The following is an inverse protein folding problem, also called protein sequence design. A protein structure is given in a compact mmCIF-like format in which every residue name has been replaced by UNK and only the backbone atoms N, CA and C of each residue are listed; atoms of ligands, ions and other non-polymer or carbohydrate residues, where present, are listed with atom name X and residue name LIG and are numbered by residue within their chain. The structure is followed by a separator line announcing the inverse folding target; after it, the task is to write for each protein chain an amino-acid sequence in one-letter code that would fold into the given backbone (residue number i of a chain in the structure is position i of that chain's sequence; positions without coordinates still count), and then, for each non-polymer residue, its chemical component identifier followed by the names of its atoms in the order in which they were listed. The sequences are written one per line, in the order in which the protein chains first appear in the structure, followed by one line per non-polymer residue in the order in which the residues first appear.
data_IF_223169166094
#
_entry.id   IF_223169166094
#
_cell.length_a   1.000
_cell.length_b   1.000
_cell.length_c   1.000
_cell.angle_alpha   90.00
_cell.angle_beta   90.00
_cell.angle_gamma   90.00
#
_symmetry.space_group_name_H-M   'P 1'
#
loop_
_entity.id
_entity.type
_entity.pdbx_description
1 polymer ?
#
# COMPACT_ATOMS: atom_id res chain seq x y z
N UNK A 1 18.32 -4.97 -17.27
CA UNK A 1 17.26 -5.71 -17.95
C UNK A 1 16.35 -6.02 -16.95
N UNK A 2 14.92 -6.01 -17.06
CA UNK A 2 14.10 -6.32 -16.32
C UNK A 2 13.87 -7.96 -16.63
N UNK A 3 13.69 -8.42 -15.55
CA UNK A 3 13.50 -9.86 -16.06
C UNK A 3 12.04 -10.35 -15.92
N UNK A 4 11.39 -11.33 -16.94
CA UNK A 4 10.11 -11.90 -17.12
C UNK A 4 9.68 -12.85 -16.29
N UNK A 5 8.76 -11.75 -15.55
CA UNK A 5 7.64 -12.50 -14.64
C UNK A 5 6.81 -13.13 -15.47
N UNK A 6 6.54 -14.28 -16.15
CA UNK A 6 5.61 -14.61 -16.83
C UNK A 6 4.40 -15.86 -15.61
N UNK A 7 5.32 -16.28 -14.79
CA UNK A 7 4.40 -17.17 -14.04
C UNK A 7 4.76 -17.19 -12.77
N UNK A 8 4.25 -17.76 -11.65
CA UNK A 8 4.20 -17.76 -9.95
C UNK A 8 5.57 -18.19 -9.98
N UNK A 9 5.95 -18.85 -10.35
CA UNK A 9 7.40 -19.98 -9.99
C UNK A 9 8.50 -19.08 -10.61
N UNK A 10 8.13 -17.93 -11.63
CA UNK A 10 9.35 -17.29 -11.60
C UNK A 10 9.61 -16.22 -10.70
N UNK A 11 8.75 -15.79 -9.73
CA UNK A 11 9.07 -14.63 -8.73
C UNK A 11 9.98 -15.26 -7.58
N UNK A 12 10.73 -14.07 -7.64
CA UNK A 12 12.28 -14.46 -6.10
C UNK A 12 11.42 -13.51 -5.66
N UNK A 13 12.04 -13.91 -3.93
CA UNK A 13 11.50 -12.98 -3.00
C UNK A 13 12.98 -12.37 -2.74
N UNK A 14 13.87 -11.55 -3.35
CA UNK A 14 14.77 -11.14 -3.20
C UNK A 14 14.47 -10.07 -1.75
N UNK A 15 15.67 -9.90 -0.52
CA UNK A 15 15.43 -8.46 0.35
C UNK A 15 15.78 -7.42 -0.43
N UNK A 16 15.42 -6.35 0.04
CA UNK A 16 15.65 -5.16 -0.84
C UNK A 16 15.84 -3.99 0.63
N UNK A 17 16.04 -3.35 1.00
CA UNK A 17 16.15 -2.27 2.10
C UNK A 17 16.28 -0.84 1.57
N UNK A 18 15.25 -0.26 1.48
CA UNK A 18 14.68 1.21 0.73
C UNK A 18 15.23 2.14 1.62
N UNK A 19 15.96 3.34 1.28
CA UNK A 19 15.74 4.95 2.24
C UNK A 19 15.28 5.55 1.50
N UNK A 20 14.30 6.50 2.12
CA UNK A 20 13.96 7.37 2.14
C UNK A 20 14.00 8.50 2.05
N UNK A 21 13.98 10.14 0.65
CA UNK A 21 13.55 9.35 -0.66
C UNK A 21 13.90 8.76 -1.30
N UNK A 22 12.83 7.62 -1.57
CA UNK A 22 13.71 6.37 -2.30
C UNK A 22 13.73 7.02 -3.95
N UNK A 23 14.88 6.66 -4.50
CA UNK A 23 15.35 7.65 -5.87
C UNK A 23 14.67 6.39 -7.18
N UNK A 24 14.38 7.14 -8.17
CA UNK A 24 13.58 6.19 -9.46
C UNK A 24 14.70 4.94 -9.39
N UNK A 25 15.66 5.03 -9.73
CA UNK A 25 16.70 3.94 -10.33
C UNK A 25 16.52 2.99 -9.45
N UNK A 26 16.05 2.77 -7.91
CA UNK A 26 15.67 1.96 -6.95
C UNK A 26 14.61 1.34 -7.17
N UNK A 27 13.46 2.04 -7.74
CA UNK A 27 12.20 1.70 -8.12
C UNK A 27 11.90 0.66 -9.06
N UNK A 28 12.34 0.78 -10.06
CA UNK A 28 12.75 0.45 -11.24
C UNK A 28 13.75 -0.80 -11.81
N UNK A 29 14.44 -1.49 -10.33
CA UNK A 29 14.90 -2.46 -10.05
C UNK A 29 14.00 -3.30 -9.33
N UNK A 30 12.98 -3.03 -8.56
CA UNK A 30 12.30 -3.81 -7.87
C UNK A 30 11.35 -4.83 -8.86
N UNK A 31 11.49 -5.75 -8.52
CA UNK A 31 10.39 -7.38 -8.98
C UNK A 31 9.61 -7.78 -8.26
N UNK A 32 8.08 -8.02 -8.85
CA UNK A 32 7.36 -8.70 -7.98
C UNK A 32 8.05 -10.04 -6.95
N UNK A 33 6.91 -9.46 -5.82
CA UNK A 33 7.35 -10.81 -4.87
C UNK A 33 8.82 -10.61 -4.04
N UNK A 34 9.44 -9.11 -4.51
CA UNK A 34 10.66 -8.47 -3.67
C UNK A 34 9.99 -8.17 -2.28
N UNK A 35 10.84 -7.99 -0.95
CA UNK A 35 10.63 -8.40 0.14
C UNK A 35 11.34 -7.08 0.24
N UNK A 36 10.70 -5.67 0.76
CA UNK A 36 11.05 -4.68 1.07
C UNK A 36 10.79 -4.07 2.59
N UNK A 37 11.68 -3.40 2.95
CA UNK A 37 11.75 -2.65 4.46
C UNK A 37 12.68 -1.18 3.65
N UNK A 38 11.60 -0.68 4.65
CA UNK A 38 11.70 1.18 4.10
C UNK A 38 12.09 1.82 5.46
N UNK A 39 13.24 2.53 5.57
CA UNK A 39 14.29 3.15 6.56
C UNK A 39 13.98 5.06 6.14
N UNK A 40 14.08 5.68 6.93
CA UNK A 40 14.20 7.11 6.76
C UNK A 40 12.50 7.66 7.45
N UNK A 41 11.86 8.72 6.42
CA UNK A 41 10.86 9.30 6.61
C UNK A 41 9.76 8.56 5.67
N UNK A 42 8.90 8.14 6.56
CA UNK A 42 7.29 8.32 5.64
C UNK A 42 6.37 9.22 5.73
N UNK A 43 5.46 8.87 5.53
CA UNK A 43 3.59 9.75 5.98
C UNK A 43 2.80 8.60 5.91
N UNK A 44 1.93 9.22 6.71
CA UNK A 44 0.41 8.24 6.75
C UNK A 44 -0.61 8.94 5.95
N UNK A 45 -1.57 8.60 4.98
CA UNK A 45 -3.05 8.83 4.59
C UNK A 45 -3.93 8.10 4.25
N UNK A 46 -4.94 8.96 4.59
CA UNK A 46 -6.74 7.62 4.33
C UNK A 46 -7.33 8.77 3.91
N UNK A 47 -8.65 8.94 3.76
CA UNK A 47 -9.61 9.88 3.17
C UNK A 47 -9.46 10.40 3.57
N UNK A 48 -9.52 11.23 4.74
CA UNK A 48 -9.56 12.57 5.25
C UNK A 48 -8.39 13.24 4.85
N UNK A 49 -7.08 12.97 4.36
CA UNK A 49 -5.93 13.67 3.78
C UNK A 49 -6.31 13.60 2.20
N UNK A 50 -6.86 12.50 1.81
CA UNK A 50 -7.06 12.41 0.47
C UNK A 50 -8.16 13.75 0.30
N UNK A 51 -9.26 13.54 0.68
CA UNK A 51 -10.07 14.91 0.58
C UNK A 51 -9.86 16.12 0.62
N UNK A 52 -8.62 16.43 1.52
CA UNK A 52 -7.94 17.84 2.28
C UNK A 52 -7.65 17.98 0.66
N UNK A 53 -6.32 17.39 0.30
CA UNK A 53 -5.77 17.42 -0.90
C UNK A 53 -6.20 17.53 -2.52
N UNK A 54 -6.86 16.32 -2.55
CA UNK A 54 -7.49 16.09 -3.95
C UNK A 54 -9.13 16.56 -3.76
N UNK A 55 -9.59 16.26 -3.12
CA UNK A 55 -11.17 17.43 -3.13
C UNK A 55 -11.71 18.57 -2.77
N UNK A 56 -10.78 18.95 -1.63
CA UNK A 56 -11.09 20.54 -1.64
C UNK A 56 -9.42 21.23 -1.82
N UNK A 57 -8.59 20.64 -2.92
CA UNK A 57 -7.73 20.97 -3.26
C UNK A 57 -6.64 22.41 -2.59
N UNK A 58 -6.80 21.47 -1.45
CA UNK A 58 -5.49 21.91 -0.18
C UNK A 58 -3.77 21.86 -0.69
N UNK A 59 -3.26 22.55 -0.80
CA UNK A 59 -1.75 22.35 -0.87
C UNK A 59 -1.25 21.19 -0.59
N UNK A 60 -0.83 20.06 -0.92
CA UNK A 60 -0.63 19.00 0.22
C UNK A 60 1.18 19.83 0.50
N UNK A 61 1.63 19.32 2.04
CA UNK A 61 2.72 20.17 2.88
C UNK A 61 3.81 19.93 1.76
N UNK A 62 4.38 20.99 1.26
CA UNK A 62 6.20 20.45 0.99
C UNK A 62 6.85 20.53 1.75
N UNK A 63 7.29 20.35 3.11
CA UNK A 63 8.28 19.88 3.76
C UNK A 63 7.95 18.64 3.92
N UNK A 64 6.76 17.73 4.04
CA UNK A 64 6.76 16.41 3.47
C UNK A 64 7.23 15.73 2.43
N UNK A 65 6.74 16.61 1.34
CA UNK A 65 7.06 15.82 -0.18
C UNK A 65 8.99 16.30 0.11
N UNK A 66 9.40 17.35 0.26
CA UNK A 66 10.47 17.74 0.15
C UNK A 66 11.58 16.13 0.85
N UNK A 67 10.97 16.04 1.82
CA UNK A 67 11.31 15.09 3.41
C UNK A 67 11.40 13.64 2.29
N UNK A 68 10.03 12.71 1.96
CA UNK A 68 9.52 11.63 1.49
C UNK A 68 8.49 11.54 0.11
N UNK A 69 8.70 10.61 -0.38
CA UNK A 69 7.91 10.27 -1.29
C UNK A 69 7.00 8.57 -0.99
N UNK A 70 7.41 8.16 -0.06
CA UNK A 70 6.81 7.19 0.59
C UNK A 70 5.08 7.31 1.38
N UNK A 71 4.34 6.74 0.84
CA UNK A 71 2.68 7.14 1.57
C UNK A 71 2.85 5.79 2.11
N UNK A 72 2.12 5.50 3.05
CA UNK A 72 1.47 4.64 4.09
C UNK A 72 0.20 4.56 4.15
N UNK A 73 -0.58 4.18 3.34
CA UNK A 73 -2.14 3.72 3.47
C UNK A 73 -2.29 3.28 5.24
N UNK A 74 -2.46 3.79 6.32
CA UNK A 74 -2.26 3.09 7.31
C UNK A 74 -3.14 4.55 8.42
N UNK A 75 -3.71 3.70 9.76
CA UNK A 75 -3.89 4.72 10.66
C UNK A 75 -3.12 4.42 11.52
N UNK A 76 -2.40 5.04 12.65
CA UNK A 76 -1.67 5.24 13.31
C UNK A 76 -2.61 4.96 14.82
N UNK A 77 -2.47 4.02 15.75
CA UNK A 77 -2.71 4.27 17.11
C UNK A 77 -1.80 5.17 17.64
N UNK A 78 -2.00 6.45 18.06
CA UNK A 78 -1.20 7.60 18.63
C UNK A 78 -1.83 7.79 20.10
N UNK A 79 -1.16 7.79 20.93
CA UNK A 79 -0.78 8.96 22.13
C UNK A 79 -0.45 9.97 22.35
N UNK A 80 -0.72 11.25 23.30
CA UNK A 80 -0.04 12.32 23.54
C UNK A 80 0.79 12.40 25.07
N UNK A 81 1.64 11.74 24.67
CA UNK A 81 2.47 11.96 26.20
C UNK A 81 2.68 13.31 27.14
N UNK A 82 2.55 13.11 28.84
CA UNK A 82 2.35 14.18 29.18
C UNK A 82 3.46 16.20 28.60
N UNK A 83 4.74 15.39 28.21
CA UNK A 83 5.48 16.41 27.61
C UNK A 83 4.94 16.76 26.04
N UNK A 84 3.68 16.51 25.67
CA UNK A 84 3.14 16.95 24.20
C UNK A 84 3.60 16.32 23.32
N UNK A 85 4.90 15.80 22.98
CA UNK A 85 5.15 14.32 22.19
C UNK A 85 4.16 13.46 21.77
N UNK A 86 4.10 12.67 21.10
CA UNK A 86 3.43 11.64 20.55
C UNK A 86 4.32 10.28 20.37
N UNK A 87 3.69 9.00 20.64
CA UNK A 87 3.57 7.81 20.83
C UNK A 87 2.70 6.94 20.00
N UNK A 88 3.80 6.53 19.12
CA UNK A 88 3.15 5.22 17.76
C UNK A 88 3.40 4.23 17.93
N UNK A 89 2.06 3.00 18.54
CA UNK A 89 2.63 1.89 18.90
C UNK A 89 2.56 0.78 17.96
N UNK A 90 1.27 1.45 17.28
CA UNK A 90 0.91 0.85 16.42
C UNK A 90 0.55 1.14 15.33
N UNK A 91 0.02 0.74 13.86
CA UNK A 91 -0.22 0.99 12.70
C UNK A 91 -1.12 0.00 11.90
N UNK A 92 -2.56 0.71 11.53
CA UNK A 92 -3.16 -0.70 11.32
C UNK A 92 -3.78 0.22 9.70
N UNK A 93 -2.88 -1.05 8.75
CA UNK A 93 -2.94 -0.87 7.33
C UNK A 93 -4.34 -0.77 6.29
N UNK A 94 -4.82 0.25 5.65
CA UNK A 94 -5.88 0.39 5.17
C UNK A 94 -5.82 -0.59 3.49
N UNK A 95 -6.98 -0.96 3.12
CA UNK A 95 -7.19 -1.26 1.69
C UNK A 95 -6.95 -0.26 0.76
N UNK A 96 -5.90 -0.08 -0.21
CA UNK A 96 -5.51 1.04 -1.28
C UNK A 96 -6.99 1.10 -2.22
N UNK A 97 -7.07 -0.18 -2.59
CA UNK A 97 -8.33 0.40 -3.48
C UNK A 97 -8.90 1.38 -3.12
N UNK A 98 -9.68 1.66 -1.83
CA UNK A 98 -10.81 2.50 -1.45
C UNK A 98 -10.07 4.06 -2.50
N UNK A 99 -9.17 4.35 -2.41
CA UNK A 99 -8.39 5.67 -3.16
C UNK A 99 -7.74 5.32 -4.70
N UNK A 100 -8.75 4.71 -5.13
CA UNK A 100 -8.36 4.33 -6.51
C UNK A 100 -8.83 5.79 -7.52
N UNK A 101 -9.84 5.97 -6.92
CA UNK A 101 -10.70 7.37 -8.22
C UNK A 101 -9.85 8.62 -7.95
N UNK A 102 -9.03 8.78 -6.51
CA UNK A 102 -8.30 9.68 -6.29
C UNK A 102 -6.71 9.46 -6.65
N UNK A 103 -6.58 8.57 -7.00
CA UNK A 103 -5.11 8.07 -7.07
C UNK A 103 -3.79 8.57 -8.27
N UNK A 104 -4.93 9.09 -9.18
CA UNK A 104 -3.71 9.93 -9.98
C UNK A 104 -3.59 11.70 -9.79
N UNK A 105 -4.41 12.05 -9.16
CA UNK A 105 -4.15 13.63 -8.76
C UNK A 105 -3.55 13.50 -7.44
N UNK A 106 -4.10 12.63 -6.59
CA UNK A 106 -2.85 12.25 -5.34
C UNK A 106 -1.21 12.33 -6.18
N UNK A 107 -0.82 11.60 -7.09
CA UNK A 107 0.28 11.84 -7.59
C UNK A 107 0.81 12.93 -7.76
N UNK A 108 0.29 13.34 -8.49
CA UNK A 108 0.58 14.76 -8.68
C UNK A 108 0.78 16.06 -7.74
N UNK A 109 -0.05 15.98 -7.11
CA UNK A 109 0.00 17.10 -5.54
C UNK A 109 0.79 16.71 -4.73
N UNK A 110 1.01 14.96 -4.31
CA UNK A 110 2.07 14.72 -3.02
C UNK A 110 3.53 14.67 -3.88
N UNK A 111 3.76 14.47 -4.86
CA UNK A 111 5.17 13.58 -5.47
C UNK A 111 5.00 11.92 -5.00
N UNK A 112 4.18 11.43 -4.47
CA UNK A 112 4.60 9.89 -3.91
C UNK A 112 5.03 9.18 -5.22
N UNK A 113 5.58 8.30 -4.74
CA UNK A 113 6.43 6.96 -5.63
C UNK A 113 6.88 5.76 -5.08
N UNK A 114 5.85 5.77 -3.93
CA UNK A 114 5.90 4.27 -2.95
C UNK A 114 4.80 4.76 -2.67
N UNK A 115 3.56 3.21 -2.93
CA UNK A 115 1.94 3.52 -2.29
C UNK A 115 2.58 1.91 -1.07
N UNK A 116 2.00 2.35 0.32
CA UNK A 116 2.14 1.12 1.04
C UNK A 116 1.06 0.63 1.44
N UNK A 117 0.25 -0.34 1.50
CA UNK A 117 -1.24 -0.44 1.94
C UNK A 117 -1.36 -2.28 1.99
N UNK A 118 -2.81 -2.68 2.44
CA UNK A 118 -3.21 -3.74 2.14
C UNK A 118 -4.13 -4.22 1.18
N UNK A 119 -3.81 -5.06 0.50
CA UNK A 119 -4.58 -5.62 -0.21
C UNK A 119 -3.53 -5.60 -1.88
N UNK A 120 -4.50 -5.44 -2.50
CA UNK A 120 -3.45 -4.60 -4.31
C UNK A 120 -4.74 -3.79 -5.20
N UNK A 121 -3.96 -3.53 -6.13
CA UNK A 121 -5.32 -3.29 -7.49
C UNK A 121 -5.08 -4.18 -8.44
N UNK A 122 -6.03 -3.32 -9.57
CA UNK A 122 -6.17 -4.43 -10.65
C UNK A 122 -4.91 -4.14 -11.26
N UNK A 123 -4.19 -4.79 -11.98
CA UNK A 123 -3.26 -4.25 -13.35
C UNK A 123 -3.36 -3.08 -14.28
N UNK A 124 -4.84 -3.23 -14.36
CA UNK A 124 -5.54 -1.79 -15.52
C UNK A 124 -5.31 -0.67 -14.06
N UNK A 125 -5.58 -0.67 -13.42
CA UNK A 125 -5.13 0.27 -12.03
C UNK A 125 -3.81 1.09 -11.96
N UNK A 126 -2.26 -0.23 -12.08
CA UNK A 126 -1.14 -0.18 -12.07
C UNK A 126 -0.73 0.64 -13.22
N UNK A 127 -0.88 -0.16 -14.24
CA UNK A 127 -1.11 0.49 -16.12
C UNK A 127 -1.10 2.16 -15.83
N UNK A 128 -2.73 2.54 -15.29
CA UNK A 128 -3.17 3.71 -15.61
C UNK A 128 -2.45 4.86 -14.53
N UNK A 129 -2.53 4.34 -13.31
CA UNK A 129 -1.79 5.37 -12.64
C UNK A 129 -1.00 5.48 -12.13
N UNK A 130 0.03 4.22 -11.64
CA UNK A 130 1.29 4.10 -11.17
C UNK A 130 2.40 4.84 -12.13
N UNK A 131 2.24 3.78 -13.21
CA UNK A 131 3.35 3.84 -14.31
C UNK A 131 3.62 5.16 -15.12
N UNK A 132 2.55 6.04 -15.22
CA UNK A 132 2.99 7.01 -15.74
C UNK A 132 3.66 7.88 -14.72
N UNK A 133 3.73 7.83 -13.70
CA UNK A 133 4.40 8.59 -12.25
C UNK A 133 5.73 8.04 -12.11
N UNK A 134 6.15 6.59 -12.50
CA UNK A 134 7.26 5.93 -11.71
C UNK A 134 6.83 4.98 -10.12
N UNK A 135 5.55 5.03 -10.28
CA UNK A 135 5.56 4.83 -9.10
C UNK A 135 4.94 3.09 -8.62
N UNK A 136 5.35 2.47 -7.50
CA UNK A 136 5.22 1.23 -7.01
C UNK A 136 3.97 1.21 -6.06
N UNK A 137 3.61 -0.44 -6.01
CA UNK A 137 2.96 -0.62 -4.95
C UNK A 137 3.62 -1.29 -3.97
N UNK A 138 3.33 -1.23 -2.75
CA UNK A 138 4.24 -2.63 -1.57
C UNK A 138 2.78 -2.75 -0.64
N UNK A 139 2.39 -4.11 -0.79
CA UNK A 139 1.49 -4.80 0.20
C UNK A 139 2.00 -5.09 1.61
N UNK A 140 1.10 -4.78 2.37
CA UNK A 140 1.45 -5.89 3.91
C UNK A 140 1.51 -7.18 3.87
N UNK A 141 2.30 -8.03 4.49
CA UNK A 141 2.30 -9.53 4.73
C UNK A 141 1.27 -10.16 5.48
N UNK A 142 0.56 -9.35 6.14
CA UNK A 142 -0.70 -9.78 7.09
C UNK A 142 -1.23 -8.96 7.93
N UNK A 143 -2.09 -9.04 8.40
CA UNK A 143 -3.15 -8.44 8.83
C UNK A 143 -2.75 -7.74 10.30
N UNK A 144 -2.09 -8.92 11.28
CA UNK A 144 -1.68 -8.95 12.44
C UNK A 144 -0.22 -7.95 12.63
N UNK A 145 0.34 -7.46 11.51
CA UNK A 145 1.64 -6.44 11.53
C UNK A 145 1.52 -5.25 12.33
N UNK A 146 0.35 -5.00 12.75
CA UNK A 146 0.29 -3.12 12.49
C UNK A 146 1.18 -3.09 14.16
N UNK A 147 1.05 -4.19 15.11
CA UNK A 147 2.42 -4.07 15.60
C UNK A 147 4.08 -4.13 16.14
N UNK A 148 3.93 -4.55 15.10
CA UNK A 148 5.70 -5.03 14.44
C UNK A 148 6.13 -3.10 13.51
N UNK A 149 5.12 -3.14 12.47
CA UNK A 149 5.30 -1.88 12.37
C UNK A 149 5.40 -0.66 13.32
N UNK A 150 4.50 -0.57 14.01
CA UNK A 150 4.28 0.44 14.79
C UNK A 150 6.02 0.55 15.72
N UNK A 151 6.84 -1.03 16.02
CA UNK A 151 8.02 -1.15 16.88
C UNK A 151 9.46 -0.39 15.88
N UNK A 152 8.74 -0.52 14.70
CA UNK A 152 10.11 0.47 13.68
C UNK A 152 9.86 2.20 13.51
N UNK A 153 8.61 2.29 14.33
CA UNK A 153 8.85 3.83 14.19
C UNK A 153 9.79 4.29 15.39
N UNK A 154 10.40 5.56 15.19
CA UNK A 154 11.42 5.88 16.26
C UNK A 154 11.18 7.07 16.97
N UNK A 155 10.52 8.21 15.67
CA UNK A 155 9.81 8.94 16.31
C UNK A 155 8.84 9.88 15.20
N UNK A 156 7.76 10.46 15.61
CA UNK A 156 6.84 11.23 14.76
C UNK A 156 7.50 12.81 14.72
N UNK A 157 7.55 12.80 13.12
CA UNK A 157 8.62 14.22 12.90
C UNK A 157 7.69 15.34 12.99
N UNK A 158 6.26 14.86 12.06
CA UNK A 158 5.31 16.22 12.35
C UNK A 158 3.82 15.81 12.16
N UNK A 159 2.43 16.78 12.45
CA UNK A 159 1.16 15.67 12.40
C UNK A 159 0.40 17.28 11.55
N UNK A 160 0.09 17.00 10.72
CA UNK A 160 -0.42 17.82 9.76
C UNK A 160 -2.03 17.31 9.65
N UNK A 161 -3.16 18.46 10.10
CA UNK A 161 -4.96 18.31 10.48
C UNK A 161 -5.14 17.36 11.04
N UNK A 162 -4.55 17.60 12.12
CA UNK A 162 -5.02 16.94 13.72
C UNK A 162 -6.13 17.40 14.32
N UNK A 163 -6.47 18.62 14.20
CA UNK A 163 -7.74 19.10 14.57
C UNK A 163 -9.04 18.91 13.62
N UNK A 164 -8.74 19.10 12.72
CA UNK A 164 -9.78 18.94 11.88
C UNK A 164 -9.86 17.69 11.45
N UNK A 165 -9.04 16.32 11.37
CA UNK A 165 -8.92 14.90 10.95
C UNK A 165 -9.21 14.02 12.07
N UNK A 166 -8.86 14.36 13.26
CA UNK A 166 -8.37 13.64 14.61
C UNK A 166 -7.28 12.84 14.11
N UNK A 167 -6.90 11.88 14.84
CA UNK A 167 -5.76 11.07 15.38
C UNK A 167 -5.98 9.89 14.05
N UNK A 168 -6.81 9.63 13.77
CA UNK A 168 -6.93 8.35 12.76
C UNK A 168 -6.72 8.86 11.14
N UNK A 169 -7.18 9.67 11.21
CA UNK A 169 -7.06 10.12 9.77
C UNK A 169 -6.35 11.64 9.17
N UNK A 170 -5.38 12.06 10.56
CA UNK A 170 -4.40 12.65 10.47
C UNK A 170 -3.15 12.59 9.83
N UNK A 171 -2.29 13.37 8.68
CA UNK A 171 -0.99 13.19 7.97
C UNK A 171 -0.47 12.80 9.04
N UNK A 172 0.56 11.83 9.33
CA UNK A 172 1.55 11.77 10.17
C UNK A 172 2.85 11.08 9.16
N UNK A 173 3.77 12.41 9.92
CA UNK A 173 5.13 11.91 9.32
C UNK A 173 5.93 11.19 10.23
N UNK A 174 6.71 10.45 9.80
CA UNK A 174 6.97 9.24 10.81
C UNK A 174 8.46 8.95 10.50
N UNK A 175 9.61 8.91 11.48
CA UNK A 175 10.40 8.59 11.46
C UNK A 175 10.78 6.85 11.73
N UNK A 176 11.20 6.37 10.27
CA UNK A 176 10.76 4.36 10.79
C UNK A 176 12.48 4.04 10.30
N UNK A 177 12.81 2.93 11.08
CA UNK A 177 14.05 2.05 10.99
C UNK A 177 13.54 0.95 10.85
N UNK A 178 13.95 -0.05 9.18
CA UNK A 178 13.76 -1.22 8.86
C UNK A 178 12.11 -1.54 8.61
N UNK A 179 11.39 -0.79 8.38
CA UNK A 179 10.20 -1.28 8.43
C UNK A 179 9.65 -1.96 7.50
N UNK A 180 9.05 -3.14 7.82
CA UNK A 180 8.83 -3.84 6.65
C UNK A 180 8.07 -5.59 7.82
N UNK A 181 7.93 -6.45 6.55
CA UNK A 181 8.33 -6.79 5.65
C UNK A 181 7.08 -6.12 4.48
N UNK A 182 7.37 -5.91 3.77
CA UNK A 182 6.66 -5.53 2.67
C UNK A 182 6.73 -6.35 1.37
N UNK A 183 5.75 -6.87 0.31
CA UNK A 183 5.84 -7.40 -0.82
C UNK A 183 5.51 -5.84 -1.85
N UNK A 184 6.30 -6.40 -2.80
CA UNK A 184 6.10 -5.88 -4.44
C UNK A 184 4.60 -6.29 -4.96
N UNK A 185 3.90 -6.01 -4.91
CA UNK A 185 2.83 -6.16 -5.15
C UNK A 185 2.35 -5.55 -6.85
N UNK A 186 2.67 -3.97 -6.86
CA UNK A 186 2.79 -3.57 -7.97
C UNK A 186 4.02 -3.11 -8.84
N UNK A 187 4.33 -3.41 -9.67
CA UNK A 187 6.03 -2.87 -10.08
C UNK A 187 5.56 -1.81 -11.09
N UNK A 188 7.00 -1.07 -11.39
CA UNK A 188 7.31 0.08 -12.19
C UNK A 188 6.68 -0.30 -13.47
N UNK A 189 6.37 -1.12 -14.06
CA UNK A 189 5.56 -1.81 -15.37
C UNK A 189 4.33 -2.06 -15.23
N UNK A 190 3.74 -1.71 -14.26
CA UNK A 190 2.00 -2.12 -13.55
C UNK A 190 1.76 -3.27 -13.98
N UNK A 191 2.67 -4.43 -13.71
CA UNK A 191 2.36 -5.98 -13.30
C UNK A 191 1.67 -6.00 -11.99
N UNK A 192 0.84 -6.76 -11.33
CA UNK A 192 0.29 -7.51 -10.67
C UNK A 192 0.69 -8.79 -9.77
N UNK A 193 1.44 -9.13 -8.61
CA UNK A 193 1.71 -9.65 -8.11
C UNK A 193 0.61 -11.04 -7.71
N UNK A 194 -0.85 -10.29 -7.46
CA UNK A 194 -1.66 -11.01 -7.24
C UNK A 194 -3.09 -11.43 -8.48
N UNK A 195 -2.59 -10.60 -9.37
CA UNK A 195 -3.37 -10.83 -11.01
C UNK A 195 -2.60 -11.96 -11.53
N UNK A 196 -1.21 -11.99 -11.11
CA UNK A 196 -0.41 -13.38 -11.49
C UNK A 196 -0.73 -14.26 -10.86
N UNK A 197 -1.05 -14.10 -9.63
CA UNK A 197 -1.06 -15.37 -8.91
C UNK A 197 -3.12 -15.75 -8.75
N UNK A 198 -3.63 -15.08 -9.09
CA UNK A 198 -4.93 -15.33 -9.60
C UNK A 198 -5.08 -16.05 -10.82
N UNK A 199 -4.25 -15.98 -11.83
CA UNK A 199 -4.35 -16.77 -12.85
C UNK A 199 -4.18 -18.10 -12.90
N UNK A 200 -3.05 -18.24 -12.21
CA UNK A 200 -2.90 -19.86 -11.89
C UNK A 200 -3.88 -20.48 -11.14
N UNK A 201 -4.71 -19.72 -9.89
CA UNK A 201 -5.68 -20.08 -9.18
C UNK A 201 -7.09 -20.75 -9.94
N UNK A 202 -7.09 -19.71 -11.03
CA UNK A 202 -8.11 -19.51 -11.89
C UNK A 202 -8.24 -20.59 -12.81
N UNK A 203 -7.09 -20.81 -13.21
CA UNK A 203 -6.72 -22.04 -14.06
C UNK A 203 -7.27 -23.60 -13.91
N UNK A 204 -7.09 -23.37 -12.18
CA UNK A 204 -7.19 -24.96 -11.58
C UNK A 204 -8.38 -25.19 -10.68
N UNK A 205 -9.05 -23.78 -10.77
CA UNK A 205 -10.66 -23.68 -9.86
C UNK A 205 -11.38 -25.10 -10.26
N UNK A 206 -11.79 -25.27 -11.74
CA UNK A 206 -12.92 -25.81 -12.46
C UNK A 206 -11.85 -27.60 -12.29
N UNK A 207 -11.15 -27.77 -11.53
CA UNK A 207 -10.10 -28.77 -11.62
C UNK A 207 -10.79 -29.39 -9.86
N UNK A 208 -10.31 -28.16 -8.45
CA UNK A 208 -10.26 -28.25 -7.56
C UNK A 208 -11.71 -28.77 -7.04
N UNK A 209 -12.84 -27.91 -8.09
CA UNK A 209 -14.33 -28.09 -7.33
C UNK A 209 -15.04 -28.54 -8.72
N UNK A 210 -14.53 -30.38 -9.38
CA UNK A 210 -14.98 -31.23 -10.20
C UNK A 210 -15.78 -32.02 -9.49
N UNK A 211 -15.42 -32.22 -8.26
CA UNK A 211 -16.75 -33.28 -7.33
C UNK A 211 -16.92 -32.82 -5.93
N UNK A 212 -16.94 -31.71 -6.04
CA UNK A 212 -17.50 -30.94 -5.02
C UNK A 212 -19.06 -30.86 -5.28
N UNK A 213 -19.79 -31.14 -4.09
CA UNK A 213 -21.38 -30.93 -4.95
C UNK A 213 -21.63 -29.36 -4.93
N UNK A 214 -22.44 -28.78 -5.54
CA UNK A 214 -23.42 -27.01 -5.37
C UNK A 214 -23.26 -26.67 -3.76
N UNK A 215 -22.60 -25.87 -3.67
CA UNK A 215 -23.17 -25.11 -2.31
C UNK A 215 -24.53 -25.67 -2.07
N UNK A 216 -24.63 -26.11 -0.74
CA UNK A 216 -26.26 -26.62 0.04
C UNK A 216 -26.61 -24.90 0.42
N UNK A 217 -26.07 -23.95 0.73
CA UNK A 217 -26.66 -22.83 1.18
C UNK A 217 -26.03 -21.43 0.00
N UNK A 218 -27.16 -20.91 0.05
CA UNK A 218 -26.89 -19.56 -0.62
C UNK A 218 -27.02 -18.58 0.54
N UNK A 219 -26.12 -17.88 0.94
CA UNK A 219 -26.65 -16.63 1.96
C UNK A 219 -27.34 -14.93 1.54
N UNK A 220 -28.12 -14.35 2.29
CA UNK A 220 -28.78 -13.63 1.46
C UNK A 220 -27.91 -12.65 1.12
N UNK A 221 -27.67 -12.01 -0.19
CA UNK A 221 -26.92 -10.88 -0.74
C UNK A 221 -25.60 -12.06 -1.41
N UNK A 222 -25.39 -13.33 -0.93
CA UNK A 222 -24.44 -13.83 -1.80
C UNK A 222 -24.54 -13.91 -3.49
N UNK A 223 -23.30 -13.51 -4.25
CA UNK A 223 -23.72 -14.06 -6.13
C UNK A 223 -23.53 -15.51 -5.95
N UNK A 224 -24.36 -15.70 -6.74
CA UNK A 224 -24.48 -17.35 -7.06
C UNK A 224 -23.82 -17.77 -8.46
N UNK A 225 -23.13 -16.93 -8.79
CA UNK A 225 -22.17 -17.04 -9.52
C UNK A 225 -20.29 -17.29 -9.25
N UNK A 226 -19.76 -17.67 -8.78
CA UNK A 226 -18.14 -17.45 -8.67
C UNK A 226 -17.23 -16.75 -9.56
N UNK A 227 -17.83 -16.39 -10.59
CA UNK A 227 -17.52 -15.74 -11.90
C UNK A 227 -17.09 -14.28 -11.32
N UNK A 228 -18.71 -13.93 -10.21
CA UNK A 228 -18.90 -12.53 -10.12
C UNK A 228 -18.41 -12.30 -8.70
N UNK A 229 -17.92 -13.30 -7.47
CA UNK A 229 -16.83 -13.20 -6.65
C UNK A 229 -16.17 -12.35 -6.77
N UNK A 230 -15.73 -10.92 -6.47
CA UNK A 230 -14.75 -9.91 -6.38
C UNK A 230 -13.91 -10.24 -5.12
N UNK A 231 -12.99 -10.91 -5.35
CA UNK A 231 -11.87 -10.66 -4.12
C UNK A 231 -10.83 -9.80 -4.06
#
# INVERSE_FOLDING_TARGET
MTRLIARLDDVRMDEVHLTTPVPERALTQLTLGDVVYVSGAIYTAREGVYHQVVDRERPFPPAVSALTNVNFHCSPAASIRPDGSYAVEAVTATASFRFGKSMRPWFERSGARVIVGKAGLTERAYREWFVPFGAIYLTTVGYGMGAAYGQCIKRVLDVYWREELGIAQALWVLEVERMGPFLVEGDSEGRSLFALANREIDARLDEVYRDLPPPALSRFGEVTSRKDEVV
#
